data_IF_015578253303
#
_entry.id   IF_015578253303
#
_cell.length_a   1.000
_cell.length_b   1.000
_cell.length_c   1.000
_cell.angle_alpha   90.00
_cell.angle_beta   90.00
_cell.angle_gamma   90.00
#
_symmetry.space_group_name_H-M   'P 1'
#
loop_
_entity.id
_entity.type
_entity.pdbx_description
1 polymer ?
#
# COMPACT_ATOMS: atom_id res chain seq x y z
N UNK A 1 5.06 -0.04 17.58
CA UNK A 1 5.09 -0.70 15.81
C UNK A 1 4.85 -2.32 16.22
N UNK A 2 4.08 -2.98 15.40
CA UNK A 2 3.71 -4.79 16.05
C UNK A 2 4.97 -4.57 15.22
N UNK A 3 5.54 -5.74 16.79
CA UNK A 3 6.89 -6.98 16.07
C UNK A 3 6.26 -8.00 15.43
N UNK A 4 5.67 -7.84 14.01
CA UNK A 4 5.29 -8.93 13.45
C UNK A 4 6.17 -9.93 12.99
N UNK A 5 7.79 -9.35 12.74
CA UNK A 5 8.58 -10.32 12.21
C UNK A 5 9.64 -10.80 13.40
N UNK A 6 9.39 -10.90 14.82
CA UNK A 6 9.78 -11.23 15.73
C UNK A 6 9.73 -12.52 15.63
N UNK A 7 11.70 -12.96 15.96
CA UNK A 7 12.28 -14.08 15.98
C UNK A 7 12.38 -14.75 14.09
N UNK A 8 11.66 -14.12 13.73
CA UNK A 8 12.13 -14.76 12.10
C UNK A 8 13.27 -14.36 11.78
N UNK A 9 13.86 -15.86 10.59
CA UNK A 9 15.21 -15.24 10.33
C UNK A 9 15.28 -15.31 8.74
N UNK A 10 15.47 -13.82 8.62
CA UNK A 10 15.68 -13.55 7.22
C UNK A 10 16.99 -13.42 6.52
N UNK A 11 17.49 -13.86 5.49
CA UNK A 11 18.66 -14.43 4.37
C UNK A 11 18.25 -13.13 3.54
N UNK A 12 19.06 -12.15 3.73
CA UNK A 12 19.17 -10.98 2.69
C UNK A 12 20.46 -10.98 1.39
N UNK A 13 19.82 -11.23 0.73
CA UNK A 13 20.66 -11.11 -0.83
C UNK A 13 20.80 -10.03 -1.24
N UNK A 14 22.26 -9.31 -1.18
CA UNK A 14 22.53 -7.82 -2.31
C UNK A 14 23.21 -8.33 -3.17
N UNK A 15 22.60 -7.82 -4.37
CA UNK A 15 23.34 -7.69 -5.83
C UNK A 15 24.41 -6.25 -6.38
N UNK A 16 24.94 -6.87 -7.07
CA UNK A 16 25.43 -5.40 -7.18
C UNK A 16 24.49 -4.06 -8.50
N UNK A 17 23.77 -3.09 -7.54
CA UNK A 17 23.31 -2.10 -8.15
C UNK A 17 23.39 -1.12 -7.54
N UNK A 18 23.32 0.08 -7.85
CA UNK A 18 23.74 1.46 -6.72
C UNK A 18 21.99 1.44 -5.72
N UNK A 19 21.14 0.39 -6.53
CA UNK A 19 20.06 0.59 -5.21
C UNK A 19 20.22 -0.33 -3.73
N UNK A 20 21.92 -1.01 -3.68
CA UNK A 20 22.18 -1.41 -2.71
C UNK A 20 21.96 -0.55 -1.48
N UNK A 21 22.63 0.68 -1.15
CA UNK A 21 22.76 1.73 -0.51
C UNK A 21 20.76 1.14 0.46
N UNK A 22 20.47 0.80 0.07
CA UNK A 22 18.77 1.17 0.64
C UNK A 22 18.62 -0.58 0.95
N UNK A 23 19.85 -1.35 1.39
CA UNK A 23 20.05 -2.76 2.14
C UNK A 23 19.76 -2.61 3.34
N UNK A 24 20.85 -1.13 3.73
CA UNK A 24 20.96 -0.75 4.97
C UNK A 24 19.86 -0.06 6.16
N UNK A 25 18.66 0.12 5.48
CA UNK A 25 17.63 0.84 5.72
C UNK A 25 16.49 -0.45 5.72
N UNK A 26 16.63 -1.53 4.90
CA UNK A 26 16.36 -3.10 4.87
C UNK A 26 16.53 -3.22 6.35
N UNK A 27 17.83 -4.25 6.76
CA UNK A 27 18.32 -4.18 7.84
C UNK A 27 17.57 -3.85 8.79
N UNK A 28 17.69 -2.55 9.04
CA UNK A 28 17.39 -1.74 10.39
C UNK A 28 15.71 -1.69 10.78
N UNK A 29 15.17 -1.56 9.32
CA UNK A 29 13.69 -2.17 9.55
C UNK A 29 13.30 -3.37 9.78
N UNK A 30 13.71 -4.34 9.47
CA UNK A 30 13.91 -5.50 9.68
C UNK A 30 14.04 -5.66 11.22
N UNK A 31 15.21 -5.56 11.80
CA UNK A 31 15.93 -5.49 12.72
C UNK A 31 14.75 -4.73 14.26
N UNK A 32 14.53 -3.76 13.72
CA UNK A 32 13.26 -2.99 14.25
C UNK A 32 11.69 -3.66 14.69
N UNK A 33 11.69 -4.53 13.36
CA UNK A 33 10.27 -5.79 13.98
C UNK A 33 10.65 -6.98 14.24
N UNK A 34 11.60 -6.71 14.66
CA UNK A 34 12.36 -8.55 16.17
C UNK A 34 12.84 -9.47 14.74
N UNK A 35 13.31 -9.18 13.64
CA UNK A 35 13.67 -10.09 12.68
C UNK A 35 15.14 -10.28 12.82
N UNK A 36 15.87 -11.65 12.68
CA UNK A 36 17.07 -11.46 12.56
C UNK A 36 17.88 -11.96 11.23
N UNK A 37 18.58 -11.04 11.12
CA UNK A 37 18.96 -10.69 9.51
C UNK A 37 20.87 -11.50 9.19
N UNK A 38 20.77 -12.08 8.52
CA UNK A 38 21.83 -13.09 7.70
C UNK A 38 22.10 -12.34 6.45
N UNK A 39 23.30 -11.25 6.33
CA UNK A 39 23.13 -10.92 4.80
C UNK A 39 24.24 -11.85 3.85
N UNK A 40 24.16 -12.11 2.32
CA UNK A 40 24.37 -13.07 1.71
C UNK A 40 24.67 -12.14 0.35
N UNK A 41 26.08 -12.00 0.24
CA UNK A 41 26.65 -10.66 -1.16
C UNK A 41 27.05 -10.75 -2.06
N UNK A 42 26.33 -10.75 -2.98
CA UNK A 42 27.48 -11.19 -4.84
C UNK A 42 28.58 -9.91 -4.73
N UNK A 43 29.90 -10.77 -5.31
CA UNK A 43 30.95 -9.51 -5.32
C UNK A 43 30.94 -8.74 -6.13
N UNK A 44 30.01 -8.77 -7.17
CA UNK A 44 29.44 -7.37 -7.64
C UNK A 44 28.89 -6.60 -6.96
N UNK A 45 28.01 -6.98 -5.61
CA UNK A 45 27.19 -5.89 -4.51
C UNK A 45 28.64 -5.39 -4.01
N UNK A 46 29.59 -5.88 -3.20
CA UNK A 46 30.72 -5.60 -2.73
C UNK A 46 31.43 -4.18 -3.40
N UNK A 47 31.24 -3.67 -4.56
CA UNK A 47 31.36 -3.12 -5.24
C UNK A 47 30.74 -1.69 -4.71
N UNK A 48 29.29 -1.91 -4.64
CA UNK A 48 28.37 -0.82 -4.03
C UNK A 48 27.84 -0.43 -2.97
N UNK A 49 28.50 -1.80 -1.87
CA UNK A 49 28.14 -1.56 -0.51
C UNK A 49 29.07 -2.33 0.36
N UNK A 50 30.32 -1.85 1.46
CA UNK A 50 31.04 -2.32 2.31
C UNK A 50 30.69 -3.88 2.88
N UNK A 51 31.16 -4.64 2.82
CA UNK A 51 30.76 -6.33 4.04
C UNK A 51 31.21 -5.42 5.53
N UNK A 52 31.71 -4.29 5.57
CA UNK A 52 31.92 -3.87 6.92
C UNK A 52 30.05 -2.89 7.50
N UNK A 53 30.01 -2.49 6.81
CA UNK A 53 29.00 -1.14 6.71
C UNK A 53 27.63 -2.58 7.30
N UNK A 54 27.32 -3.24 6.21
CA UNK A 54 26.15 -4.83 6.66
C UNK A 54 26.54 -5.54 8.07
N UNK A 55 27.92 -6.01 8.24
CA UNK A 55 28.34 -6.39 9.25
C UNK A 55 27.93 -5.60 10.53
N UNK A 56 28.47 -4.48 10.75
CA UNK A 56 28.27 -2.87 12.05
C UNK A 56 26.70 -3.14 12.20
N UNK A 57 25.73 -3.32 10.97
CA UNK A 57 23.69 -3.66 11.28
C UNK A 57 24.03 -4.42 11.88
N UNK A 58 23.96 -5.47 11.53
CA UNK A 58 23.61 -7.05 11.86
C UNK A 58 24.05 -7.78 12.74
N UNK A 59 25.33 -7.44 13.16
CA UNK A 59 26.24 -7.49 14.14
C UNK A 59 26.71 -9.77 13.58
N UNK A 60 26.41 -9.81 12.65
CA UNK A 60 26.97 -10.78 12.13
C UNK A 60 27.83 -11.05 11.01
N UNK A 61 28.50 -11.61 10.54
CA UNK A 61 29.67 -11.58 9.11
C UNK A 61 28.24 -11.59 8.00
N UNK A 62 29.46 -11.42 7.01
CA UNK A 62 28.35 -10.85 5.64
C UNK A 62 29.10 -12.36 4.94
N UNK A 63 28.22 -12.87 4.29
CA UNK A 63 28.65 -13.97 3.51
C UNK A 63 28.73 -13.56 2.01
N UNK A 64 29.98 -13.80 1.23
CA UNK A 64 30.01 -13.69 -0.11
C UNK A 64 30.58 -15.18 -0.58
N UNK A 65 31.79 -15.69 -0.14
CA UNK A 65 32.29 -16.70 -1.03
C UNK A 65 32.16 -18.15 0.04
N UNK A 66 32.10 -19.17 -0.75
CA UNK A 66 32.11 -20.77 -0.32
C UNK A 66 33.15 -20.72 0.69
N UNK A 67 34.41 -20.88 0.50
CA UNK A 67 35.63 -20.79 1.25
C UNK A 67 35.88 -19.60 1.73
N UNK A 68 35.25 -19.55 3.48
CA UNK A 68 36.03 -18.39 4.54
C UNK A 68 37.14 -18.50 4.75
N UNK A 69 38.03 -19.35 4.71
CA UNK A 69 39.44 -19.53 4.49
C UNK A 69 40.81 -20.50 3.92
N UNK A 70 41.31 -20.87 3.74
CA UNK A 70 42.10 -21.69 2.68
C UNK A 70 42.51 -22.97 3.61
N UNK A 71 41.86 -23.28 4.76
CA UNK A 71 41.70 -24.36 5.74
C UNK A 71 40.79 -25.75 6.18
N UNK A 72 40.16 -25.11 4.88
CA UNK A 72 38.95 -26.20 4.81
C UNK A 72 37.41 -25.60 4.93
N UNK A 73 37.54 -24.74 5.97
CA UNK A 73 36.30 -23.64 6.80
C UNK A 73 35.36 -23.03 5.20
N UNK A 74 34.21 -24.17 5.32
CA UNK A 74 33.68 -23.47 4.11
C UNK A 74 31.87 -22.37 5.07
N UNK A 75 31.62 -22.06 3.72
CA UNK A 75 30.01 -21.58 4.00
C UNK A 75 28.67 -22.11 4.04
N UNK A 76 28.42 -22.75 3.98
CA UNK A 76 27.12 -23.55 4.00
C UNK A 76 26.12 -23.47 3.26
N UNK A 77 25.84 -23.42 2.23
CA UNK A 77 24.29 -22.93 1.81
C UNK A 77 23.16 -23.52 2.18
N UNK A 78 23.44 -24.91 2.32
CA UNK A 78 22.27 -25.82 2.95
C UNK A 78 21.73 -25.22 4.20
N UNK A 79 22.84 -25.12 5.09
CA UNK A 79 22.44 -24.28 6.50
C UNK A 79 21.85 -23.20 6.29
N UNK A 80 22.30 -22.12 5.57
CA UNK A 80 21.74 -21.12 5.43
C UNK A 80 20.39 -21.09 4.78
N UNK A 81 19.76 -22.16 3.68
CA UNK A 81 18.34 -22.49 3.41
C UNK A 81 17.48 -23.00 4.27
N UNK A 82 18.24 -23.73 5.03
CA UNK A 82 17.56 -24.06 6.35
C UNK A 82 17.36 -23.41 7.73
N UNK A 83 18.32 -22.21 7.59
CA UNK A 83 18.10 -21.64 9.07
C UNK A 83 17.11 -20.28 8.55
N UNK A 84 16.79 -19.81 7.49
CA UNK A 84 16.25 -19.11 6.91
C UNK A 84 14.51 -18.88 6.99
N UNK A 85 13.51 -18.35 7.42
CA UNK A 85 11.81 -17.97 7.59
C UNK A 85 11.98 -17.44 6.32
N UNK A 86 12.46 -16.70 5.54
CA UNK A 86 12.59 -16.25 4.25
C UNK A 86 13.87 -15.37 3.57
N UNK A 87 13.63 -15.63 2.65
CA UNK A 87 15.02 -15.37 1.51
C UNK A 87 14.15 -14.00 0.94
N UNK A 88 14.99 -12.73 1.10
CA UNK A 88 14.55 -11.49 0.65
C UNK A 88 15.90 -11.00 -0.52
N UNK A 89 15.83 -10.77 -1.92
CA UNK A 89 16.80 -10.70 -2.68
C UNK A 89 16.83 -8.54 -2.91
N UNK A 90 17.31 -8.08 -2.23
CA UNK A 90 17.07 -6.66 -2.36
C UNK A 90 18.13 -5.77 -2.42
N UNK A 91 18.89 -5.43 -3.42
CA UNK A 91 18.67 -5.42 -5.11
C UNK A 91 18.78 -6.58 -5.76
N UNK A 92 17.48 -6.94 -6.27
CA UNK A 92 17.78 -8.05 -7.40
C UNK A 92 18.00 -7.49 -9.04
N UNK A 93 18.94 -7.39 -9.03
CA UNK A 93 19.93 -6.96 -10.73
C UNK A 93 18.91 -8.15 -11.81
N UNK A 94 19.24 -7.57 -13.28
CA UNK A 94 18.61 -8.18 -13.99
C UNK A 94 19.60 -10.01 -14.11
N UNK A 95 21.31 -9.74 -14.58
CA UNK A 95 22.02 -10.57 -14.18
C UNK A 95 21.01 -11.53 -13.06
N UNK A 96 21.30 -11.41 -11.86
CA UNK A 96 20.62 -12.29 -10.62
C UNK A 96 19.42 -12.94 -11.03
N UNK A 97 18.44 -12.29 -11.72
CA UNK A 97 17.53 -12.50 -12.11
C UNK A 97 17.19 -13.37 -12.85
N UNK A 98 18.06 -13.07 -13.92
CA UNK A 98 18.59 -14.48 -15.19
C UNK A 98 19.30 -15.66 -15.02
N UNK A 99 19.86 -15.72 -13.85
CA UNK A 99 20.79 -16.19 -12.77
C UNK A 99 19.66 -17.52 -12.19
N UNK A 100 18.94 -17.07 -11.15
CA UNK A 100 17.73 -17.91 -10.62
C UNK A 100 16.51 -18.36 -11.68
N UNK A 101 16.39 -17.75 -12.42
CA UNK A 101 15.18 -18.46 -13.22
C UNK A 101 16.05 -19.65 -14.04
N UNK A 102 17.55 -19.49 -14.48
CA UNK A 102 17.67 -20.62 -15.39
C UNK A 102 18.58 -21.26 -14.27
N UNK A 103 18.64 -21.49 -13.06
CA UNK A 103 19.31 -22.39 -12.11
C UNK A 103 21.11 -22.29 -12.23
N UNK A 104 21.45 -20.50 -12.87
CA UNK A 104 23.04 -20.69 -12.74
C UNK A 104 23.55 -21.04 -11.65
N UNK A 105 24.43 -21.78 -10.63
CA UNK A 105 24.69 -21.37 -9.34
C UNK A 105 26.18 -21.08 -9.26
N UNK A 106 26.61 -19.52 -9.96
CA UNK A 106 28.12 -19.47 -10.38
C UNK A 106 28.72 -18.88 -8.44
N UNK A 107 27.75 -18.40 -7.70
CA UNK A 107 28.10 -17.59 -6.41
C UNK A 107 27.16 -18.29 -5.33
N UNK A 108 27.64 -17.85 -4.41
CA UNK A 108 27.28 -18.30 -3.09
C UNK A 108 25.60 -17.43 -2.93
N UNK A 109 24.81 -16.49 -2.84
CA UNK A 109 23.57 -16.09 -3.13
C UNK A 109 22.87 -16.88 -4.15
N UNK A 110 23.22 -17.73 -5.79
CA UNK A 110 22.34 -18.05 -6.19
C UNK A 110 22.20 -19.67 -5.60
N UNK A 111 23.20 -20.03 -5.19
CA UNK A 111 24.01 -21.67 -4.82
C UNK A 111 22.22 -21.79 -3.04
N UNK A 112 22.61 -20.56 -2.62
CA UNK A 112 21.55 -20.26 -1.43
C UNK A 112 20.19 -20.45 -1.93
N UNK A 113 20.11 -19.70 -2.80
CA UNK A 113 18.53 -19.56 -3.04
C UNK A 113 18.22 -20.78 -3.91
N UNK A 114 18.91 -21.83 -4.48
CA UNK A 114 18.63 -22.96 -4.94
C UNK A 114 18.19 -23.77 -3.87
N UNK A 115 18.86 -23.87 -2.74
CA UNK A 115 19.02 -25.06 -1.59
C UNK A 115 17.86 -23.95 -0.50
N UNK A 116 16.99 -23.00 -0.82
CA UNK A 116 15.77 -22.51 0.33
C UNK A 116 14.53 -23.19 -0.24
N UNK A 117 14.19 -23.56 1.10
CA UNK A 117 12.80 -23.96 0.67
C UNK A 117 11.92 -22.82 1.54
N UNK A 118 12.68 -22.04 2.23
CA UNK A 118 11.62 -20.83 2.42
C UNK A 118 10.82 -19.48 1.58
N UNK A 119 9.89 -18.97 1.50
CA UNK A 119 9.70 -18.57 0.41
C UNK A 119 11.07 -17.69 0.20
N UNK A 120 10.34 -16.75 -0.99
CA UNK A 120 11.95 -16.41 -1.59
C UNK A 120 10.92 -14.86 -2.01
N UNK A 121 11.71 -13.89 -1.49
CA UNK A 121 11.15 -12.50 -2.00
C UNK A 121 12.32 -11.56 -3.00
N UNK A 122 11.80 -11.05 -4.24
CA UNK A 122 12.70 -10.37 -5.11
C UNK A 122 12.42 -9.20 -5.51
N UNK A 123 13.49 -7.96 -5.20
CA UNK A 123 13.14 -6.55 -5.35
C UNK A 123 13.78 -5.89 -6.50
N UNK A 124 13.46 -6.42 -8.49
CA UNK A 124 13.91 -5.51 -9.00
C UNK A 124 14.38 -4.10 -9.03
N UNK A 125 16.15 -4.08 -9.50
CA UNK A 125 16.80 -2.82 -9.79
C UNK A 125 17.25 -2.86 -10.98
N UNK A 126 17.15 -1.92 -11.81
CA UNK A 126 17.43 -1.89 -12.90
C UNK A 126 16.96 -0.62 -13.66
N UNK A 127 17.77 -0.50 -14.80
CA UNK A 127 17.13 0.68 -15.79
C UNK A 127 16.05 -0.16 -16.46
N UNK A 128 14.79 1.39 -17.04
CA UNK A 128 13.52 1.21 -17.42
C UNK A 128 13.81 -0.09 -18.33
N UNK A 129 14.54 0.56 -19.64
CA UNK A 129 14.90 -0.49 -20.77
C UNK A 129 15.28 -1.66 -20.46
N UNK A 130 15.99 -2.09 -19.65
CA UNK A 130 16.35 -3.68 -18.94
C UNK A 130 15.16 -4.01 -18.45
N UNK A 131 13.68 -3.52 -17.61
CA UNK A 131 12.72 -3.92 -17.16
C UNK A 131 12.25 -4.41 -17.89
N UNK A 132 11.64 -3.45 -18.99
CA UNK A 132 11.08 -3.66 -20.03
C UNK A 132 11.39 -5.15 -21.13
N UNK A 133 12.31 -4.90 -21.02
CA UNK A 133 13.37 -6.30 -21.79
C UNK A 133 12.55 -7.30 -22.21
N UNK A 134 12.13 -8.21 -23.17
CA UNK A 134 11.54 -9.29 -23.00
C UNK A 134 11.87 -10.36 -22.04
N UNK A 135 13.27 -10.56 -22.06
CA UNK A 135 13.75 -11.66 -21.87
C UNK A 135 13.84 -11.43 -19.90
N UNK A 136 13.74 -10.10 -19.34
CA UNK A 136 13.32 -9.84 -18.17
C UNK A 136 12.18 -10.10 -17.98
N UNK A 137 11.05 -10.01 -18.62
CA UNK A 137 9.87 -10.21 -18.36
C UNK A 137 9.49 -11.25 -18.17
N UNK A 138 10.24 -12.27 -18.95
CA UNK A 138 10.16 -13.79 -19.15
C UNK A 138 10.37 -14.57 -17.92
N UNK A 139 12.21 -13.71 -17.25
CA UNK A 139 12.76 -14.24 -16.09
C UNK A 139 12.07 -14.12 -15.08
N UNK A 140 11.40 -12.76 -15.05
CA UNK A 140 10.63 -12.93 -13.74
C UNK A 140 9.21 -13.42 -14.03
N UNK A 141 8.60 -13.82 -14.95
CA UNK A 141 6.94 -15.02 -15.01
C UNK A 141 8.30 -16.12 -14.55
N UNK A 142 9.60 -16.69 -14.76
CA UNK A 142 9.70 -18.57 -14.47
C UNK A 142 9.84 -18.22 -13.35
N UNK A 143 10.34 -16.72 -12.34
CA UNK A 143 10.40 -16.85 -10.89
C UNK A 143 9.71 -16.82 -10.51
N UNK A 144 7.84 -16.09 -10.82
CA UNK A 144 6.66 -16.23 -10.35
C UNK A 144 6.24 -17.61 -10.70
N UNK A 145 6.32 -18.36 -11.66
CA UNK A 145 6.28 -19.67 -11.16
C UNK A 145 6.84 -20.74 -11.26
N UNK A 146 7.80 -20.35 -10.59
CA UNK A 146 8.55 -21.49 -9.47
C UNK A 146 8.01 -21.13 -7.72
N UNK A 147 7.15 -20.34 -7.66
CA UNK A 147 6.48 -19.35 -6.26
C UNK A 147 7.60 -18.29 -5.61
N UNK A 148 7.91 -17.81 -6.31
CA UNK A 148 8.83 -16.68 -6.11
C UNK A 148 7.94 -15.57 -6.03
N UNK A 149 8.36 -14.67 -4.76
CA UNK A 149 7.21 -13.20 -4.47
C UNK A 149 7.83 -12.10 -5.36
N UNK A 150 7.13 -11.45 -5.99
CA UNK A 150 7.82 -10.41 -6.93
C UNK A 150 7.30 -9.05 -5.92
N UNK A 151 8.80 -8.29 -6.11
CA UNK A 151 8.12 -6.90 -5.29
C UNK A 151 8.51 -5.85 -6.86
N UNK A 152 6.98 -5.82 -7.14
CA UNK A 152 7.09 -4.78 -8.43
C UNK A 152 8.35 -3.30 -8.25
N UNK A 153 9.31 -3.01 -8.81
CA UNK A 153 9.85 -1.96 -8.86
C UNK A 153 8.97 -0.74 -8.85
N UNK A 154 9.00 0.47 -8.09
CA UNK A 154 8.68 1.41 -8.05
C UNK A 154 8.59 2.46 -9.61
N UNK A 155 7.85 3.27 -9.88
CA UNK A 155 7.94 4.38 -11.10
C UNK A 155 8.54 5.77 -10.53
N UNK A 156 10.11 6.17 -10.94
CA UNK A 156 10.18 7.38 -10.69
C UNK A 156 11.70 7.59 -11.53
N UNK A 157 12.60 8.36 -10.95
CA UNK A 157 13.89 8.91 -11.36
C UNK A 157 14.83 7.65 -11.08
N UNK A 158 15.50 7.25 -12.13
CA UNK A 158 16.34 6.51 -12.14
C UNK A 158 17.86 7.16 -11.98
N UNK A 159 18.89 6.21 -11.68
CA UNK A 159 19.97 6.70 -11.73
C UNK A 159 20.89 7.56 -12.98
N UNK A 160 20.32 6.91 -14.24
CA UNK A 160 20.44 7.18 -15.69
C UNK A 160 19.48 8.71 -16.00
N UNK A 161 18.68 9.35 -14.73
CA UNK A 161 18.04 10.45 -14.73
C UNK A 161 16.68 10.47 -16.09
N UNK A 162 16.68 9.06 -16.21
CA UNK A 162 15.42 8.63 -17.05
C UNK A 162 14.24 8.29 -15.95
N UNK A 163 12.91 8.49 -16.33
CA UNK A 163 11.45 8.83 -15.31
C UNK A 163 10.78 7.73 -15.78
N UNK A 164 11.09 6.69 -15.10
CA UNK A 164 10.10 5.02 -15.61
C UNK A 164 10.43 3.78 -14.41
N UNK A 165 9.51 3.05 -14.90
CA UNK A 165 9.56 1.84 -14.12
C UNK A 165 10.95 1.07 -14.34
N UNK A 166 11.44 0.62 -12.55
CA UNK A 166 12.59 -0.33 -12.57
C UNK A 166 13.77 0.12 -11.68
N UNK A 167 12.95 1.49 -10.37
CA UNK A 167 13.43 1.57 -9.13
C UNK A 167 13.26 0.91 -8.26
N UNK A 168 14.22 -0.21 -7.53
CA UNK A 168 13.34 -0.89 -6.43
C UNK A 168 12.62 0.03 -5.73
N UNK A 169 12.17 -0.85 -4.89
CA UNK A 169 10.48 -0.46 -4.32
C UNK A 169 11.53 -0.09 -3.18
N UNK A 170 10.58 0.74 -2.16
CA UNK A 170 11.07 1.91 -0.86
C UNK A 170 11.73 0.66 0.27
N UNK A 171 12.01 0.69 1.29
CA UNK A 171 12.44 -0.23 2.34
C UNK A 171 11.39 -0.04 3.27
N UNK A 172 10.54 0.44 3.30
CA UNK A 172 9.41 0.74 4.09
C UNK A 172 8.20 -0.38 3.56
N UNK A 173 8.17 -0.79 2.01
CA UNK A 173 7.06 -1.28 1.38
C UNK A 173 7.76 -2.77 1.43
N UNK A 174 9.10 -3.01 1.09
CA UNK A 174 9.69 -4.29 1.20
C UNK A 174 9.47 -4.97 2.30
N UNK A 175 9.74 -4.48 3.45
CA UNK A 175 9.45 -4.80 4.48
C UNK A 175 7.90 -5.43 5.46
N UNK A 176 6.97 -4.38 4.97
CA UNK A 176 5.76 -4.72 4.87
C UNK A 176 5.33 -5.67 4.16
N UNK A 177 5.52 -6.46 2.64
CA UNK A 177 4.96 -7.63 2.58
C UNK A 177 5.66 -8.58 2.57
N UNK A 178 7.10 -8.67 3.32
CA UNK A 178 7.34 -9.78 4.51
C UNK A 178 6.61 -10.21 5.53
N UNK A 179 6.13 -8.97 6.22
CA UNK A 179 5.00 -8.61 7.31
C UNK A 179 3.89 -9.25 7.06
N UNK A 180 3.10 -8.59 5.84
CA UNK A 180 2.12 -9.19 5.79
C UNK A 180 2.13 -10.73 5.46
N UNK A 181 3.12 -10.97 4.59
CA UNK A 181 3.05 -12.99 4.06
C UNK A 181 3.29 -13.75 5.73
N UNK A 182 3.88 -13.29 6.81
CA UNK A 182 3.85 -13.82 7.62
C UNK A 182 3.22 -13.50 8.61
N UNK A 183 1.69 -12.46 8.34
CA UNK A 183 0.68 -12.42 9.04
C UNK A 183 -0.44 -13.20 8.62
N UNK A 184 -0.35 -13.89 7.41
CA UNK A 184 -0.89 -14.97 6.26
C UNK A 184 -1.95 -13.47 5.54
N UNK A 185 -1.50 -12.46 5.68
CA UNK A 185 -2.50 -11.32 5.02
C UNK A 185 -1.82 -11.02 3.40
N UNK A 186 -0.99 -11.36 2.88
CA UNK A 186 -0.74 -11.44 1.54
C UNK A 186 -1.04 -12.73 0.42
N UNK A 187 -2.13 -11.71 -0.64
CA UNK A 187 -2.87 -12.23 -1.61
C UNK A 187 -4.36 -12.98 -1.00
N UNK A 188 -4.52 -12.22 0.46
CA UNK A 188 -5.71 -12.71 0.71
C UNK A 188 -7.14 -11.87 -0.02
N UNK A 189 -6.77 -10.79 -0.86
CA UNK A 189 -7.42 -9.40 -1.86
C UNK A 189 -7.21 -10.39 -3.10
N UNK A 190 -6.32 -11.26 -3.38
CA UNK A 190 -6.37 -11.75 -4.93
C UNK A 190 -7.69 -11.75 -5.79
N UNK A 191 -7.84 -11.62 -6.69
CA UNK A 191 -8.87 -11.90 -7.39
C UNK A 191 -9.70 -10.68 -7.32
N UNK A 192 -9.60 -10.24 -6.01
CA UNK A 192 -10.62 -8.97 -5.64
C UNK A 192 -10.92 -7.88 -6.81
N UNK A 193 -11.90 -7.48 -6.33
CA UNK A 193 -12.00 -5.53 -7.03
C UNK A 193 -12.34 -4.86 -5.84
N UNK A 194 -11.59 -4.00 -5.78
CA UNK A 194 -12.60 -2.82 -4.63
C UNK A 194 -12.02 -1.73 -4.91
N UNK A 195 -13.16 -1.02 -4.98
CA UNK A 195 -13.23 0.24 -5.40
C UNK A 195 -13.57 1.34 -4.20
N UNK A 196 -12.92 2.36 -4.06
CA UNK A 196 -12.31 3.31 -2.95
C UNK A 196 -12.60 4.82 -3.35
N UNK A 197 -13.71 5.48 -2.85
CA UNK A 197 -13.63 7.18 -2.98
C UNK A 197 -12.52 7.97 -1.83
N UNK A 198 -12.41 8.47 -2.31
CA UNK A 198 -11.26 9.20 -1.58
C UNK A 198 -11.47 10.91 -1.70
N UNK A 199 -10.64 11.65 -0.90
CA UNK A 199 -10.33 13.47 -1.11
C UNK A 199 -11.70 14.38 -0.86
N UNK A 200 -11.71 15.20 -1.01
CA UNK A 200 -13.12 15.95 -0.87
C UNK A 200 -13.65 16.31 -2.08
N UNK A 201 -14.40 16.76 -2.28
CA UNK A 201 -15.40 17.27 -3.31
C UNK A 201 -15.23 18.60 -3.51
N UNK A 202 -14.77 19.62 -4.56
CA UNK A 202 -14.77 20.92 -4.85
C UNK A 202 -16.31 21.32 -5.46
N UNK A 203 -17.30 22.36 -4.90
CA UNK A 203 -18.72 22.57 -5.51
C UNK A 203 -18.86 24.00 -6.15
N UNK A 204 -18.18 24.04 -6.96
CA UNK A 204 -18.00 25.13 -7.41
C UNK A 204 -19.35 26.31 -7.35
N UNK A 205 -18.54 27.74 -7.09
CA UNK A 205 -19.25 28.88 -6.97
C UNK A 205 -19.29 29.85 -7.96
N UNK A 206 -18.02 29.76 -8.47
CA UNK A 206 -17.59 30.54 -9.23
C UNK A 206 -15.96 29.78 -10.11
N UNK A 207 -15.77 30.37 -10.79
CA UNK A 207 -14.08 29.85 -11.64
C UNK A 207 -13.44 29.88 -10.73
N UNK A 208 -13.28 30.90 -10.00
CA UNK A 208 -11.93 31.17 -8.09
C UNK A 208 -12.38 30.29 -7.01
N UNK A 209 -13.48 30.36 -6.85
CA UNK A 209 -14.09 29.78 -5.80
C UNK A 209 -14.61 28.62 -5.51
N UNK A 210 -15.11 27.53 -4.00
CA UNK A 210 -15.61 26.50 -3.93
C UNK A 210 -16.35 26.44 -2.79
N UNK A 211 -17.49 25.41 -2.76
CA UNK A 211 -16.93 24.89 -1.18
C UNK A 211 -16.53 23.54 -1.69
N UNK A 212 -16.37 23.07 0.00
CA UNK A 212 -15.32 22.02 -0.14
C UNK A 212 -15.19 21.52 1.56
N UNK A 213 -15.09 20.50 1.76
CA UNK A 213 -13.94 20.00 2.78
C UNK A 213 -13.16 20.05 3.12
N UNK A 214 -12.62 19.78 4.46
CA UNK A 214 -10.62 19.89 4.59
C UNK A 214 -9.55 18.29 4.54
N UNK A 215 -10.27 17.57 3.88
CA UNK A 215 -10.31 16.43 3.67
C UNK A 215 -8.86 16.19 2.87
N UNK A 216 -7.97 15.90 3.25
CA UNK A 216 -6.53 15.69 2.16
C UNK A 216 -6.12 14.20 1.47
N UNK A 217 -7.65 13.20 1.46
CA UNK A 217 -7.40 12.02 1.10
C UNK A 217 -7.01 10.95 1.84
N UNK A 218 -5.51 11.26 2.70
CA UNK A 218 -4.70 10.50 2.91
C UNK A 218 -5.04 9.33 3.70
N UNK A 219 -6.42 9.02 4.02
CA UNK A 219 -6.95 7.48 5.17
C UNK A 219 -7.26 6.57 3.84
N UNK A 220 -8.45 7.57 2.18
CA UNK A 220 -8.45 6.64 1.72
C UNK A 220 -6.77 6.26 0.15
N UNK A 221 -6.47 6.91 0.77
CA UNK A 221 -5.19 6.67 -0.03
C UNK A 221 -4.31 5.54 0.69
N UNK A 222 -3.91 5.48 1.96
CA UNK A 222 -3.66 4.51 2.75
C UNK A 222 -4.24 3.05 2.78
N UNK A 223 -5.82 3.11 2.91
CA UNK A 223 -6.55 1.71 2.22
C UNK A 223 -6.19 1.35 0.69
N UNK A 224 -6.10 2.35 0.18
CA UNK A 224 -5.95 2.09 -1.50
C UNK A 224 -4.84 1.17 -1.69
N UNK A 225 -3.56 1.62 -0.69
CA UNK A 225 -2.33 0.95 -0.58
C UNK A 225 -2.50 -0.43 -0.26
N UNK A 226 -3.00 -0.13 0.91
CA UNK A 226 -2.98 -2.08 1.90
C UNK A 226 -3.35 -2.45 0.90
N UNK A 227 -4.86 -2.29 0.38
CA UNK A 227 -5.23 -3.19 -0.80
C UNK A 227 -4.80 -3.86 -1.93
N UNK A 228 -3.76 -2.42 -2.09
CA UNK A 228 -3.17 -2.99 -3.43
C UNK A 228 -1.85 -3.94 -2.89
N UNK A 229 -1.36 -3.76 -1.71
CA UNK A 229 -0.31 -4.77 -1.27
C UNK A 229 -0.59 -6.03 -1.05
N UNK A 230 -2.19 -6.42 -1.02
CA UNK A 230 -2.57 -7.78 -0.33
C UNK A 230 -3.40 -8.29 -1.69
N UNK A 231 -2.92 -7.41 -2.78
CA UNK A 231 -2.99 -8.29 -3.92
C UNK A 231 -4.85 -8.02 -5.09
N UNK A 232 -5.56 -6.74 -3.94
CA UNK A 232 -6.42 -6.23 -4.83
C UNK A 232 -6.02 -5.65 -6.45
N UNK A 233 -7.42 -5.86 -7.19
CA UNK A 233 -6.99 -5.15 -8.11
C UNK A 233 -8.03 -3.37 -7.84
N UNK A 234 -7.58 -2.22 -7.35
CA UNK A 234 -7.88 -1.25 -6.98
C UNK A 234 -8.77 0.01 -7.95
N UNK A 235 -9.51 0.68 -8.08
CA UNK A 235 -10.16 1.08 -8.38
C UNK A 235 -10.44 2.83 -7.47
N UNK A 236 -9.48 3.62 -7.52
CA UNK A 236 -9.68 4.95 -7.17
C UNK A 236 -10.29 6.28 -7.62
N UNK A 237 -11.21 6.35 -7.05
CA UNK A 237 -12.07 7.76 -7.29
C UNK A 237 -11.79 8.53 -6.48
N UNK A 238 -10.97 9.67 -6.83
CA UNK A 238 -10.64 10.64 -5.64
C UNK A 238 -10.89 12.27 -6.28
N UNK A 239 -11.31 12.83 -5.08
CA UNK A 239 -11.18 14.65 -5.69
C UNK A 239 -10.20 15.10 -5.59
N UNK A 240 -10.22 16.52 -5.57
CA UNK A 240 -8.90 16.97 -5.66
C UNK A 240 -7.58 17.04 -4.48
N UNK A 241 -6.71 16.17 -4.58
CA UNK A 241 -5.50 15.85 -3.54
C UNK A 241 -4.19 16.07 -4.19
N UNK A 242 -3.20 16.32 -3.17
CA UNK A 242 -1.63 16.19 -3.15
C UNK A 242 -1.29 15.12 -2.75
N UNK A 243 -1.87 13.53 -2.54
CA UNK A 243 -1.57 12.53 -2.10
C UNK A 243 -1.21 11.69 -3.69
N UNK A 244 -0.31 10.62 -3.09
CA UNK A 244 0.54 9.78 -3.69
C UNK A 244 -0.06 8.17 -3.36
N UNK A 245 -0.02 7.57 -4.34
CA UNK A 245 -0.35 5.47 -4.13
C UNK A 245 1.30 5.38 -4.25
N UNK A 246 1.42 4.65 -3.71
CA UNK A 246 2.46 3.66 -3.58
C UNK A 246 2.38 2.44 -4.37
N UNK A 247 1.53 1.95 -5.13
CA UNK A 247 0.70 0.71 -5.92
C UNK A 247 0.66 1.29 -7.20
N UNK A 248 0.40 0.28 -8.35
CA UNK A 248 -0.14 1.09 -9.31
C UNK A 248 -1.87 0.26 -9.23
N UNK A 249 -2.50 1.17 -9.46
CA UNK A 249 -3.87 1.34 -9.27
C UNK A 249 -4.66 1.81 -10.32
N UNK A 250 -5.92 1.50 -10.68
CA UNK A 250 -6.53 2.23 -11.94
C UNK A 250 -7.57 4.13 -10.99
N UNK A 251 -6.75 4.87 -11.48
CA UNK A 251 -6.93 6.07 -10.49
C UNK A 251 -7.55 6.89 -11.75
N UNK A 252 -8.95 7.62 -11.11
CA UNK A 252 -10.34 7.92 -11.54
C UNK A 252 -9.89 9.63 -10.73
N UNK A 253 -9.89 10.71 -11.62
CA UNK A 253 -9.62 12.17 -10.86
C UNK A 253 -10.87 12.58 -11.42
N UNK A 254 -11.62 12.95 -9.61
CA UNK A 254 -13.09 13.90 -9.98
C UNK A 254 -12.96 15.22 -9.44
N UNK A 255 -13.56 16.32 -9.50
CA UNK A 255 -13.80 17.74 -8.88
C UNK A 255 -15.11 17.97 -7.85
N UNK A 256 -16.00 16.94 -8.46
CA UNK A 256 -17.78 17.71 -7.53
C UNK A 256 -18.08 16.17 -7.19
N UNK A 257 -18.78 16.56 -6.19
CA UNK A 257 -19.87 15.65 -5.78
C UNK A 257 -20.35 14.35 -6.92
N UNK A 258 -20.87 15.12 -7.95
CA UNK A 258 -21.78 14.64 -9.12
C UNK A 258 -20.90 13.60 -10.37
N UNK A 259 -19.93 14.61 -10.17
CA UNK A 259 -18.64 13.68 -11.12
C UNK A 259 -18.14 11.86 -10.07
N UNK A 260 -17.78 12.35 -8.99
CA UNK A 260 -17.83 11.70 -7.57
C UNK A 260 -19.01 10.11 -7.87
N UNK A 261 -19.94 10.82 -7.69
CA UNK A 261 -21.62 10.03 -7.88
C UNK A 261 -21.31 9.55 -9.33
N UNK A 262 -21.40 9.79 -10.22
CA UNK A 262 -21.50 8.89 -11.68
C UNK A 262 -20.81 8.00 -11.60
N UNK A 263 -19.15 8.18 -11.45
CA UNK A 263 -17.90 7.53 -10.98
C UNK A 263 -18.08 6.13 -10.33
N UNK A 264 -18.59 6.59 -8.83
CA UNK A 264 -18.91 5.52 -8.28
C UNK A 264 -20.43 4.75 -8.85
N UNK A 265 -21.16 4.64 -9.18
CA UNK A 265 -22.50 3.90 -9.84
C UNK A 265 -21.89 3.24 -10.96
N UNK A 266 -20.75 3.81 -11.78
CA UNK A 266 -20.60 3.57 -12.93
C UNK A 266 -19.61 1.78 -12.58
N UNK A 267 -18.66 2.35 -11.51
CA UNK A 267 -18.04 1.41 -11.10
C UNK A 267 -18.32 0.32 -10.37
N UNK A 268 -18.89 0.48 -9.66
CA UNK A 268 -19.67 -0.51 -8.28
C UNK A 268 -19.99 -1.43 -9.32
N UNK A 269 -20.42 -1.46 -10.53
CA UNK A 269 -21.29 -3.07 -10.41
C UNK A 269 -20.39 -3.99 -10.81
N UNK A 270 -18.84 -3.59 -11.43
CA UNK A 270 -17.51 -4.68 -11.37
C UNK A 270 -16.84 -4.52 -10.28
N UNK A 271 -17.23 -4.09 -9.19
CA UNK A 271 -16.26 -4.22 -7.45
C UNK A 271 -17.05 -5.22 -6.99
N UNK A 272 -16.20 -6.19 -6.01
CA UNK A 272 -16.57 -7.10 -5.21
C UNK A 272 -16.81 -6.27 -3.85
N UNK A 273 -16.31 -4.94 -3.74
CA UNK A 273 -16.44 -3.88 -2.75
C UNK A 273 -16.16 -2.49 -2.75
N UNK A 274 -17.03 -1.75 -2.28
CA UNK A 274 -16.91 -0.37 -2.46
C UNK A 274 -16.59 0.52 -0.88
N UNK A 275 -15.56 1.07 -1.03
CA UNK A 275 -15.26 1.87 0.38
C UNK A 275 -15.05 3.21 0.45
N UNK A 276 -16.13 3.88 1.11
CA UNK A 276 -16.81 5.23 0.96
C UNK A 276 -15.97 6.33 1.95
N UNK A 277 -14.70 6.01 1.79
CA UNK A 277 -13.76 7.36 2.54
C UNK A 277 -13.76 8.57 2.16
N UNK A 278 -14.27 9.54 1.03
CA UNK A 278 -14.52 10.66 0.26
C UNK A 278 -15.29 11.46 1.82
N UNK A 279 -15.00 12.93 1.25
CA UNK A 279 -15.37 13.60 2.01
C UNK A 279 -16.28 14.40 1.20
N UNK A 280 -17.31 13.87 0.71
CA UNK A 280 -18.11 14.76 -0.17
C UNK A 280 -18.90 15.80 0.41
N UNK A 281 -19.23 16.82 0.02
CA UNK A 281 -20.00 17.85 0.09
C UNK A 281 -21.32 17.68 -0.24
N UNK A 282 -22.14 17.93 1.17
CA UNK A 282 -23.62 17.57 1.08
C UNK A 282 -24.55 18.45 0.04
N UNK A 283 -23.87 19.97 -0.08
CA UNK A 283 -24.57 21.01 -0.45
C UNK A 283 -23.68 21.21 -1.77
N UNK A 284 -24.26 21.75 -3.14
CA UNK A 284 -23.90 22.16 -4.27
C UNK A 284 -24.46 23.80 -4.55
N UNK A 285 -24.08 24.82 -4.78
CA UNK A 285 -24.67 25.98 -5.51
C UNK A 285 -26.01 25.42 -6.48
N UNK A 286 -27.31 26.04 -6.42
CA UNK A 286 -28.13 26.06 -7.36
C UNK A 286 -27.57 26.51 -8.77
N UNK A 287 -26.77 27.58 -8.62
CA UNK A 287 -26.53 28.33 -9.63
C UNK A 287 -25.11 28.30 -9.85
N UNK A 288 -23.85 27.84 -10.41
CA UNK A 288 -22.84 28.52 -11.14
C UNK A 288 -22.25 29.71 -11.73
N UNK A 289 -21.69 30.60 -11.12
CA UNK A 289 -21.25 31.70 -12.17
C UNK A 289 -20.30 31.49 -13.27
N UNK A 290 -20.53 31.97 -14.53
CA UNK A 290 -19.44 31.87 -15.12
C UNK A 290 -18.25 32.38 -15.40
N UNK A 291 -18.13 33.56 -14.69
CA UNK A 291 -17.16 34.65 -14.04
C UNK A 291 -17.49 34.70 -13.00
N UNK A 292 -16.15 35.38 -12.28
CA UNK A 292 -15.32 35.60 -11.00
C UNK A 292 -16.89 36.99 -10.50
N UNK A 293 -17.19 36.48 -9.22
CA UNK A 293 -18.25 37.37 -8.65
C UNK A 293 -17.62 38.19 -7.78
N UNK A 294 -17.57 39.41 -8.68
CA UNK A 294 -16.67 40.75 -8.15
C UNK A 294 -17.63 41.26 -6.69
N UNK A 295 -16.63 41.64 -5.76
CA UNK A 295 -17.06 42.06 -4.39
C UNK A 295 -18.05 43.61 -4.61
N UNK A 296 -19.58 43.76 -4.51
CA UNK A 296 -20.00 45.07 -4.49
C UNK A 296 -18.93 46.14 -3.09
N UNK A 297 -19.09 47.42 -3.23
CA UNK A 297 -18.93 48.15 -2.07
C UNK A 297 -19.69 48.43 -0.49
N UNK A 298 -20.57 47.55 -0.28
CA UNK A 298 -21.74 47.41 0.33
C UNK A 298 -22.69 46.12 0.08
N UNK A 299 -22.69 45.61 0.60
CA UNK A 299 -23.93 44.14 0.41
C UNK A 299 -23.30 42.59 0.78
N UNK A 300 -24.07 42.26 1.27
CA UNK A 300 -24.11 40.65 2.00
C UNK A 300 -24.14 39.98 0.22
N UNK A 301 -23.65 38.78 0.38
CA UNK A 301 -23.62 37.33 -0.66
C UNK A 301 -23.79 36.38 -0.24
N UNK A 302 -25.16 36.11 -0.55
CA UNK A 302 -26.20 34.84 -0.75
C UNK A 302 -25.88 34.06 -1.87
N UNK A 303 -26.05 32.82 -1.05
CA UNK A 303 -25.64 31.59 -2.14
C UNK A 303 -26.95 30.65 -1.86
N UNK A 304 -27.46 30.78 -2.50
CA UNK A 304 -28.45 29.35 -2.55
C UNK A 304 -27.62 28.25 -2.96
N UNK A 305 -27.96 26.82 -2.01
CA UNK A 305 -27.39 25.54 -2.04
C UNK A 305 -28.41 24.65 -1.94
N UNK A 306 -28.46 23.70 -3.24
CA UNK A 306 -28.97 22.41 -3.04
C UNK A 306 -28.17 20.98 -2.67
N UNK A 307 -28.66 20.37 -2.24
CA UNK A 307 -28.54 19.11 -1.54
C UNK A 307 -27.26 18.16 -2.86
N UNK A 308 -26.69 17.40 -2.38
CA UNK A 308 -25.99 17.04 -3.20
C UNK A 308 -26.70 15.46 -3.35
N UNK A 309 -26.53 14.41 -4.55
CA UNK A 309 -26.55 13.16 -4.34
C UNK A 309 -26.08 12.26 -3.51
N UNK A 310 -26.38 11.13 -2.79
CA UNK A 310 -26.01 10.54 -1.42
C UNK A 310 -25.50 9.03 -2.42
N UNK A 311 -24.20 9.69 -2.45
CA UNK A 311 -23.30 8.37 -3.04
C UNK A 311 -23.62 6.78 -2.32
N UNK A 312 -23.59 6.99 -0.91
CA UNK A 312 -23.39 5.69 0.13
C UNK A 312 -25.28 4.57 0.03
N UNK A 313 -26.17 5.75 -0.25
CA UNK A 313 -27.50 5.57 -0.32
C UNK A 313 -27.98 4.86 -1.76
N UNK A 314 -27.18 5.43 -2.64
CA UNK A 314 -27.24 4.91 -3.95
C UNK A 314 -26.72 3.25 -3.87
N UNK A 315 -25.58 4.01 -3.53
CA UNK A 315 -24.40 2.23 -3.47
C UNK A 315 -25.63 1.30 -3.06
N UNK A 316 -26.29 1.47 -1.83
CA UNK A 316 -26.03 0.59 -0.89
C UNK A 316 -28.05 0.17 -1.87
N UNK A 317 -28.75 0.79 -2.00
CA UNK A 317 -29.81 0.23 -3.12
C UNK A 317 -29.02 -0.91 -4.36
N UNK A 318 -27.83 -0.41 -5.22
CA UNK A 318 -27.79 -1.40 -5.80
C UNK A 318 -26.73 -2.94 -5.64
N UNK A 319 -26.52 -2.24 -4.41
CA UNK A 319 -25.51 -3.90 -3.67
C UNK A 319 -25.74 -5.30 -3.86
N UNK A 320 -25.40 -5.58 -4.33
CA UNK A 320 -25.69 -7.39 -4.82
C UNK A 320 -24.86 -7.65 -3.45
N UNK A 321 -25.89 -8.95 -2.77
CA UNK A 321 -25.28 -9.97 -2.05
C UNK A 321 -24.23 -10.40 -1.66
N UNK A 322 -23.25 -10.47 -2.29
CA UNK A 322 -21.98 -10.86 -2.21
C UNK A 322 -21.06 -9.66 -2.29
N UNK A 323 -21.16 -8.27 -2.28
CA UNK A 323 -20.85 -7.45 -2.42
C UNK A 323 -21.09 -6.64 -1.35
N UNK A 324 -20.14 -5.90 -0.65
CA UNK A 324 -18.99 -5.50 0.53
C UNK A 324 -19.23 -4.03 0.66
N UNK A 325 -20.31 -3.31 0.92
CA UNK A 325 -20.20 -1.67 1.39
C UNK A 325 -19.40 -1.37 2.44
N UNK A 326 -18.95 -0.43 2.60
CA UNK A 326 -17.94 0.41 3.82
C UNK A 326 -17.85 1.93 3.93
N UNK A 327 -18.89 2.08 4.39
CA UNK A 327 -18.77 3.73 4.89
C UNK A 327 -18.12 4.16 6.02
N UNK A 328 -17.47 5.72 5.84
CA UNK A 328 -16.89 6.78 6.77
C UNK A 328 -17.75 7.59 7.68
N UNK A 329 -17.81 7.41 9.13
CA UNK A 329 -18.76 8.59 9.70
C UNK A 329 -17.79 9.43 10.28
N UNK A 330 -17.55 11.01 10.36
CA UNK A 330 -17.15 11.63 10.91
C UNK A 330 -18.05 12.72 12.28
N UNK A 331 -17.82 12.22 13.29
CA UNK A 331 -19.47 13.16 13.79
C UNK A 331 -18.56 13.87 15.19
N UNK A 332 -19.38 15.01 15.77
CA UNK A 332 -19.07 15.59 16.71
C UNK A 332 -20.00 15.36 18.12
N UNK A 333 -21.29 14.81 18.22
CA UNK A 333 -22.05 14.98 18.92
C UNK A 333 -23.33 13.13 18.68
N UNK A 334 -22.97 12.42 19.57
CA UNK A 334 -23.91 11.31 19.55
C UNK A 334 -23.50 10.27 17.97
N UNK A 335 -22.02 9.93 18.31
CA UNK A 335 -21.34 9.99 17.03
C UNK A 335 -21.50 8.31 16.98
N UNK A 336 -22.32 7.19 18.18
CA UNK A 336 -22.05 5.95 18.10
C UNK A 336 -23.56 6.47 17.25
N UNK A 337 -24.42 6.54 18.28
CA UNK A 337 -26.17 6.69 16.89
C UNK A 337 -26.22 6.66 15.87
N UNK A 338 -25.76 7.79 15.45
CA UNK A 338 -25.21 8.80 14.07
C UNK A 338 -24.97 7.94 13.34
N UNK A 339 -23.66 7.19 13.40
CA UNK A 339 -22.96 5.83 13.04
C UNK A 339 -23.85 4.47 12.41
N UNK A 340 -24.94 4.05 13.66
CA UNK A 340 -25.28 3.26 13.68
C UNK A 340 -26.86 3.09 12.43
N UNK A 341 -27.03 4.70 12.45
CA UNK A 341 -28.30 4.54 12.02
C UNK A 341 -27.63 5.38 10.39
N UNK A 342 -26.95 5.50 10.16
CA UNK A 342 -26.14 5.74 8.78
C UNK A 342 -25.89 4.65 7.81
N UNK A 343 -25.47 3.56 8.85
CA UNK A 343 -25.20 1.90 8.62
C UNK A 343 -26.35 1.62 8.21
N UNK A 344 -27.56 1.37 8.96
CA UNK A 344 -28.53 0.70 8.58
C UNK A 344 -29.69 1.20 7.39
N UNK A 345 -29.46 2.83 7.80
CA UNK A 345 -30.32 3.39 6.43
C UNK A 345 -29.52 3.30 4.66
N UNK A 346 -28.28 3.65 4.91
CA UNK A 346 -27.54 3.17 3.61
C UNK A 346 -26.99 1.93 3.51
N UNK A 347 -27.36 0.54 4.12
CA UNK A 347 -27.30 -0.80 3.84
C UNK A 347 -25.70 -1.32 3.68
N UNK A 348 -25.05 -0.35 4.62
CA UNK A 348 -23.87 -0.97 4.86
C UNK A 348 -23.26 -2.05 5.69
N UNK A 349 -22.19 -2.45 5.40
CA UNK A 349 -21.55 -3.84 6.16
C UNK A 349 -21.33 -3.50 7.18
N UNK A 350 -20.15 -2.77 6.92
CA UNK A 350 -19.26 -1.81 8.35
C UNK A 350 -19.16 -0.10 8.24
N UNK A 351 -19.09 0.44 9.05
CA UNK A 351 -18.93 1.42 9.32
C UNK A 351 -17.89 2.47 10.13
N UNK A 352 -16.49 2.76 9.50
CA UNK A 352 -15.59 3.00 10.38
C UNK A 352 -15.65 4.81 11.04
N UNK A 353 -16.09 4.96 12.34
CA UNK A 353 -16.11 6.00 12.29
C UNK A 353 -14.91 6.41 13.31
N UNK A 354 -14.83 8.34 13.14
CA UNK A 354 -13.68 8.96 13.57
C UNK A 354 -14.47 9.96 14.39
N UNK A 355 -13.88 10.52 15.53
CA UNK A 355 -13.95 11.41 16.46
C UNK A 355 -13.26 12.92 16.00
N UNK A 356 -13.78 13.48 15.68
CA UNK A 356 -12.60 14.95 15.94
C UNK A 356 -12.57 15.32 17.73
N UNK A 357 -13.24 14.83 18.31
CA UNK A 357 -12.92 15.15 20.06
C UNK A 357 -11.58 14.55 20.26
N UNK A 358 -10.72 13.05 19.28
CA UNK A 358 -9.90 12.65 19.80
C UNK A 358 -8.62 14.14 19.34
N UNK A 359 -7.52 14.41 20.33
CA UNK A 359 -6.32 14.44 19.88
C UNK A 359 -5.67 13.94 18.68
N UNK A 360 -4.78 14.07 17.57
CA UNK A 360 -4.31 14.10 17.31
C UNK A 360 -4.65 12.79 15.89
N UNK A 361 -6.56 12.64 15.94
CA UNK A 361 -7.61 12.52 14.92
C UNK A 361 -7.92 13.36 13.80
N UNK A 362 -8.28 13.11 12.83
CA UNK A 362 -8.81 13.70 11.57
C UNK A 362 -7.83 14.25 10.64
N UNK A 363 -8.74 15.10 9.85
CA UNK A 363 -7.98 15.04 8.29
C UNK A 363 -6.65 15.47 7.88
N UNK A 364 -6.07 16.62 8.71
CA UNK A 364 -4.61 16.70 8.47
C UNK A 364 -3.67 16.01 9.16
N UNK A 365 -3.92 15.24 10.23
CA UNK A 365 -2.57 14.29 10.58
C UNK A 365 -2.37 13.33 10.32
N UNK A 366 -1.18 12.79 10.24
CA UNK A 366 -0.80 11.09 9.88
C UNK A 366 -1.66 10.03 10.80
N UNK A 367 -1.78 10.09 11.92
CA UNK A 367 -2.51 9.51 12.73
C UNK A 367 -4.55 9.50 13.03
N UNK A 368 -4.83 8.22 13.30
CA UNK A 368 -6.12 8.02 12.84
C UNK A 368 -6.37 7.34 14.53
N UNK A 369 -7.45 7.96 14.92
CA UNK A 369 -8.35 6.97 16.14
C UNK A 369 -9.66 6.64 15.31
N UNK A 370 -9.87 5.43 15.59
CA UNK A 370 -11.26 4.79 14.89
C UNK A 370 -12.21 3.92 15.73
N UNK A 371 -13.14 3.47 15.54
CA UNK A 371 -14.12 2.86 16.00
C UNK A 371 -14.90 2.03 14.65
N UNK A 372 -14.41 0.89 14.61
CA UNK A 372 -15.49 -0.09 13.34
C UNK A 372 -16.60 -0.44 14.03
N UNK A 373 -17.88 -0.20 13.33
CA UNK A 373 -19.42 -0.46 13.63
C UNK A 373 -20.06 -1.53 12.73
N UNK A 374 -19.95 -2.48 13.22
CA UNK A 374 -21.45 -3.20 12.27
C UNK A 374 -22.50 -3.97 12.97
N UNK A 375 -23.37 -4.36 12.52
CA UNK A 375 -24.55 -4.61 13.09
C UNK A 375 -25.00 -5.38 14.22
N UNK A 376 -23.72 -5.92 14.75
CA UNK A 376 -23.73 -7.25 15.98
C UNK A 376 -22.83 -6.10 16.85
N UNK A 377 -21.80 -5.58 16.41
CA UNK A 377 -20.39 -4.99 17.41
C UNK A 377 -20.04 -4.03 17.01
N UNK A 378 -19.39 -3.19 18.13
CA UNK A 378 -18.50 -2.26 17.95
C UNK A 378 -16.92 -2.36 18.48
N UNK A 379 -16.01 -2.10 17.82
CA UNK A 379 -14.45 -2.89 17.91
C UNK A 379 -13.84 -0.93 17.95
N UNK A 380 -13.49 -0.83 19.28
CA UNK A 380 -12.46 0.63 19.14
C UNK A 380 -10.68 -0.12 18.79
N UNK A 381 -10.32 0.67 18.15
CA UNK A 381 -8.79 0.51 17.67
C UNK A 381 -8.16 2.32 18.57
N UNK A 382 -6.73 1.73 19.29
CA UNK A 382 -6.20 2.95 19.46
C UNK A 382 -5.78 3.94 18.74
N UNK A 383 -5.09 5.08 18.98
CA UNK A 383 -4.64 6.04 17.96
C UNK A 383 -3.15 5.40 17.43
N UNK A 384 -3.32 5.83 15.92
CA UNK A 384 -2.32 4.65 15.06
C UNK A 384 -1.75 5.51 14.17
N UNK A 385 -1.14 5.57 13.12
CA UNK A 385 -0.31 6.04 11.47
C UNK A 385 -1.68 5.08 10.87
N UNK A 386 -2.09 6.44 9.82
CA UNK A 386 -3.28 5.98 8.81
C UNK A 386 -2.99 4.65 8.24
N UNK A 387 -1.76 4.41 8.04
CA UNK A 387 -1.32 3.09 7.29
C UNK A 387 -1.04 1.49 8.12
N UNK A 388 -1.26 1.69 9.44
CA UNK A 388 -1.76 1.01 10.79
C UNK A 388 -3.35 0.47 10.66
N UNK A 389 -4.15 2.12 10.41
CA UNK A 389 -5.64 1.70 10.98
C UNK A 389 -5.89 1.35 9.03
N UNK A 390 -5.77 1.42 8.04
CA UNK A 390 -5.91 1.15 6.80
C UNK A 390 -5.58 -0.45 7.09
N UNK A 391 -4.72 -1.21 7.79
CA UNK A 391 -4.48 -2.70 7.61
C UNK A 391 -5.95 -2.99 9.02
N UNK A 392 -6.04 -2.18 10.02
CA UNK A 392 -7.08 -2.64 10.91
C UNK A 392 -8.55 -2.69 10.08
N UNK A 393 -8.88 -1.59 8.89
CA UNK A 393 -10.13 -1.55 8.23
C UNK A 393 -10.10 -2.56 7.43
N UNK A 394 -8.50 -3.08 6.67
CA UNK A 394 -8.47 -4.13 5.45
C UNK A 394 -8.79 -5.74 5.79
N UNK A 395 -8.51 -6.04 7.48
CA UNK A 395 -8.51 -6.75 8.05
C UNK A 395 -9.89 -6.87 8.35
N UNK A 396 -10.56 -6.05 9.15
CA UNK A 396 -12.48 -6.40 8.85
C UNK A 396 -12.85 -6.74 7.94
N UNK A 397 -12.62 -5.94 6.65
CA UNK A 397 -13.18 -6.14 5.27
C UNK A 397 -12.47 -7.60 4.87
N UNK A 398 -11.54 -7.98 5.07
CA UNK A 398 -11.38 -9.61 4.97
C UNK A 398 -12.30 -10.86 5.39
N UNK A 399 -12.50 -10.47 7.01
CA UNK A 399 -13.40 -11.28 7.55
C UNK A 399 -14.68 -11.63 7.16
N UNK A 400 -15.30 -10.09 6.77
CA UNK A 400 -16.56 -9.44 6.26
C UNK A 400 -16.96 -10.50 5.15
N UNK A 401 -15.72 -10.35 4.34
CA UNK A 401 -15.89 -10.86 3.10
C UNK A 401 -16.13 -12.76 2.95
N UNK A 402 -15.86 -13.13 4.19
CA UNK A 402 -15.36 -14.77 4.30
C UNK A 402 -16.43 -15.27 5.01
N UNK A 403 -17.46 -14.62 5.67
CA UNK A 403 -18.65 -13.98 6.15
C UNK A 403 -20.01 -14.14 4.65
N UNK A 404 -19.91 -13.53 3.72
CA UNK A 404 -20.56 -13.39 2.52
C UNK A 404 -20.48 -14.61 1.98
#
# INVERSE_FOLDING_TARGET
MANTLKGKKIVLGITGSIAAYKACYIIRGLIKQGAEVQVVITPAGKEFITPITLSALTSKPVISEFFAQRDGTWNSHVDLGLWADAMLIAPATASTIGKMANGVADNMLITTYLSAKAPVFVAPAMDLDMYAHPSTQKNLDTLRSYGNHIIEPGTGELASHLVGKGRMEEPEVIIQHLANYFAGKEGDLRGKTIMITAGPTYEKIDPVRFIGNYSSGKMGFAIADECAARGAKVIMISGPVQQQLKYPVRWFAVESADQMYNAACSFFAEADVAILSAAVADFTPEQVADAKIKREKEGEMTLRLKPTKDIAACLGQMKKDRQVLVGFALETNDEQHNAEDKLRRKNLDFIVLNSLNDKGAGFRYDTNKISIIDRESKTDFPLKSKAEVAADIVDRLVEVMKNK
#
